data_IF_449584181593
#
_entry.id   IF_449584181593
#
_cell.length_a   1.000
_cell.length_b   1.000
_cell.length_c   1.000
_cell.angle_alpha   90.00
_cell.angle_beta   90.00
_cell.angle_gamma   90.00
#
_symmetry.space_group_name_H-M   'P 1'
#
loop_
_entity.id
_entity.type
_entity.pdbx_description
1 polymer ?
#
# COMPACT_ATOMS: atom_id res chain seq x y z
N UNK A 1 15.83 -113.02 112.12
CA UNK A 1 14.86 -112.57 112.65
C UNK A 1 14.71 -111.42 111.61
N UNK A 2 13.59 -111.37 110.58
CA UNK A 2 12.78 -110.30 109.84
C UNK A 2 13.56 -109.17 108.89
N UNK A 3 12.98 -109.32 107.69
CA UNK A 3 12.54 -108.94 106.71
C UNK A 3 12.48 -106.86 106.54
N UNK A 4 12.45 -106.72 105.99
CA UNK A 4 11.69 -105.33 105.24
C UNK A 4 12.27 -104.91 103.68
N UNK A 5 11.55 -105.16 103.04
CA UNK A 5 11.96 -104.73 101.50
C UNK A 5 11.77 -103.11 101.51
N UNK A 6 12.32 -102.85 100.31
CA UNK A 6 11.83 -100.97 100.41
C UNK A 6 12.01 -101.35 98.21
N UNK A 7 10.80 -100.66 98.29
CA UNK A 7 10.05 -100.24 96.43
C UNK A 7 11.08 -98.95 96.51
N UNK A 8 11.51 -98.54 95.14
CA UNK A 8 11.92 -97.36 95.41
C UNK A 8 10.85 -96.88 93.65
N UNK A 9 10.66 -95.62 93.62
CA UNK A 9 9.75 -95.34 92.57
C UNK A 9 10.75 -94.73 91.70
N UNK A 10 10.52 -94.81 90.29
CA UNK A 10 10.82 -94.13 89.23
C UNK A 10 10.04 -92.49 89.79
N UNK A 11 11.35 -91.75 89.46
CA UNK A 11 11.00 -90.30 89.11
C UNK A 11 12.04 -89.61 88.09
N UNK A 12 12.16 -90.13 86.92
CA UNK A 12 13.70 -89.40 85.99
C UNK A 12 13.66 -88.97 84.68
N UNK A 13 12.10 -89.10 84.37
CA UNK A 13 11.71 -89.17 83.44
C UNK A 13 10.61 -87.68 82.89
N UNK A 14 10.96 -86.80 84.04
CA UNK A 14 10.15 -85.32 83.64
C UNK A 14 11.07 -84.23 83.54
N UNK A 15 12.17 -84.36 84.16
CA UNK A 15 12.95 -83.56 84.27
C UNK A 15 13.72 -83.01 82.81
N UNK A 16 14.15 -83.82 82.16
CA UNK A 16 14.92 -83.30 80.76
C UNK A 16 13.81 -82.78 79.46
N UNK A 17 12.63 -82.67 79.42
CA UNK A 17 11.63 -82.63 78.87
C UNK A 17 11.30 -80.86 78.72
N UNK A 18 11.30 -80.24 79.74
CA UNK A 18 11.32 -78.70 79.76
C UNK A 18 12.25 -77.62 79.44
N UNK A 19 13.88 -78.47 79.63
CA UNK A 19 14.89 -77.65 79.44
C UNK A 19 14.62 -77.90 77.48
N UNK A 20 14.01 -78.97 77.00
CA UNK A 20 14.09 -79.01 75.82
C UNK A 20 12.92 -78.03 74.64
N UNK A 21 12.04 -77.94 75.58
CA UNK A 21 10.49 -77.53 75.30
C UNK A 21 10.94 -75.55 75.54
N UNK A 22 11.56 -75.63 76.63
CA UNK A 22 11.67 -74.10 76.63
C UNK A 22 12.52 -73.75 75.80
N UNK A 23 13.70 -74.31 74.89
CA UNK A 23 14.65 -73.96 74.21
C UNK A 23 13.63 -73.54 72.76
N UNK A 24 13.28 -74.98 72.42
CA UNK A 24 12.48 -74.60 71.14
C UNK A 24 11.00 -73.70 71.03
N UNK A 25 10.72 -73.54 72.53
CA UNK A 25 9.89 -72.05 72.72
C UNK A 25 10.39 -70.90 72.52
N UNK A 26 12.06 -70.65 72.85
CA UNK A 26 12.39 -69.05 73.32
C UNK A 26 12.78 -69.19 71.81
N UNK A 27 13.42 -70.39 70.91
CA UNK A 27 13.61 -70.06 69.42
C UNK A 27 12.79 -69.70 68.30
N UNK A 28 11.47 -70.71 68.51
CA UNK A 28 10.26 -70.31 67.74
C UNK A 28 9.81 -68.45 68.48
N UNK A 29 9.64 -68.08 69.30
CA UNK A 29 9.02 -66.81 69.91
C UNK A 29 10.60 -65.70 69.50
N UNK A 30 11.88 -66.27 69.52
CA UNK A 30 13.22 -65.26 68.79
C UNK A 30 12.56 -65.24 67.04
N UNK A 31 12.41 -66.39 66.25
CA UNK A 31 11.92 -66.07 64.51
C UNK A 31 11.11 -65.72 64.63
N UNK A 32 9.73 -65.43 65.34
CA UNK A 32 8.67 -64.50 65.68
C UNK A 32 9.23 -63.23 65.67
N UNK A 33 9.83 -63.27 66.30
CA UNK A 33 10.17 -61.49 66.90
C UNK A 33 10.34 -60.96 65.34
N UNK A 34 11.94 -61.64 65.12
CA UNK A 34 12.87 -61.14 63.85
C UNK A 34 11.98 -61.03 62.89
N UNK A 35 10.54 -61.81 62.47
CA UNK A 35 9.80 -61.85 61.72
C UNK A 35 8.72 -60.22 61.92
N UNK A 36 8.34 -60.42 62.54
CA UNK A 36 7.42 -59.57 63.39
C UNK A 36 8.11 -58.15 63.37
N UNK A 37 9.37 -58.01 63.45
CA UNK A 37 10.86 -56.80 63.12
C UNK A 37 11.09 -56.59 61.75
N UNK A 38 10.90 -57.41 60.97
CA UNK A 38 11.27 -57.44 59.33
C UNK A 38 9.79 -56.59 58.92
N UNK A 39 8.32 -57.13 59.08
CA UNK A 39 7.33 -56.89 58.98
C UNK A 39 6.83 -54.83 59.27
N UNK A 40 7.50 -55.03 60.35
CA UNK A 40 7.72 -53.57 60.74
C UNK A 40 8.54 -52.56 59.89
N UNK A 41 9.91 -53.33 59.28
CA UNK A 41 10.24 -52.54 58.76
C UNK A 41 10.02 -52.39 57.27
N UNK A 42 9.19 -53.12 56.68
CA UNK A 42 8.92 -53.32 55.65
C UNK A 42 8.08 -52.37 55.37
N UNK A 43 7.07 -51.85 56.48
CA UNK A 43 5.84 -51.26 56.79
C UNK A 43 6.45 -50.29 56.45
N UNK A 44 6.83 -49.97 57.21
CA UNK A 44 8.29 -48.38 57.67
C UNK A 44 8.76 -47.72 56.06
N UNK A 45 9.48 -48.57 55.70
CA UNK A 45 9.72 -48.35 53.93
C UNK A 45 8.80 -48.17 52.83
N UNK A 46 7.91 -49.07 52.60
CA UNK A 46 6.90 -48.85 52.25
C UNK A 46 5.92 -47.64 52.45
N UNK A 47 5.72 -47.31 53.89
CA UNK A 47 4.73 -46.13 54.28
C UNK A 47 6.03 -44.43 53.66
N UNK A 48 6.91 -44.40 53.92
CA UNK A 48 8.07 -43.52 52.96
C UNK A 48 7.36 -43.39 51.61
N UNK A 49 7.77 -44.88 50.79
CA UNK A 49 7.86 -44.89 49.27
C UNK A 49 6.76 -44.05 49.32
N UNK A 50 5.28 -44.66 49.49
CA UNK A 50 4.14 -44.28 49.50
C UNK A 50 3.96 -42.26 49.50
N UNK A 51 4.87 -42.32 50.57
CA UNK A 51 4.64 -40.85 51.00
C UNK A 51 5.23 -39.95 49.75
N UNK A 52 6.68 -40.32 49.09
CA UNK A 52 7.44 -39.68 48.21
C UNK A 52 6.54 -40.05 47.25
N UNK A 53 5.65 -40.97 46.59
CA UNK A 53 4.93 -41.19 45.93
C UNK A 53 4.21 -40.18 45.31
N UNK A 54 3.13 -40.00 46.66
CA UNK A 54 1.86 -38.90 46.56
C UNK A 54 2.59 -37.45 46.67
N UNK A 55 3.50 -36.70 46.80
CA UNK A 55 4.20 -36.12 46.35
C UNK A 55 4.50 -35.76 45.06
N UNK A 56 5.66 -36.66 44.56
CA UNK A 56 5.58 -36.49 43.23
C UNK A 56 4.29 -36.46 42.24
N UNK A 57 3.04 -36.75 42.73
CA UNK A 57 2.16 -37.20 42.26
C UNK A 57 1.45 -35.84 42.24
N UNK A 58 1.48 -35.12 43.73
CA UNK A 58 0.98 -33.87 43.49
C UNK A 58 1.62 -32.26 42.83
N UNK A 59 3.23 -32.90 42.88
CA UNK A 59 3.97 -32.29 42.16
C UNK A 59 3.82 -31.90 40.28
N UNK A 60 3.57 -33.49 40.03
CA UNK A 60 2.97 -33.48 38.90
C UNK A 60 1.78 -32.87 37.99
N UNK A 61 0.53 -32.95 39.04
CA UNK A 61 -0.67 -32.66 38.94
C UNK A 61 -0.31 -31.20 38.86
N UNK A 62 -0.12 -30.74 39.67
CA UNK A 62 0.54 -28.47 39.63
C UNK A 62 0.87 -28.57 38.58
N UNK A 63 1.99 -29.41 37.84
CA UNK A 63 2.51 -29.06 37.02
C UNK A 63 2.09 -28.89 35.53
N UNK A 64 1.16 -30.05 35.57
CA UNK A 64 -0.23 -30.09 34.97
C UNK A 64 -1.16 -28.76 34.74
N UNK A 65 -1.39 -28.77 35.81
CA UNK A 65 -2.63 -27.68 35.89
C UNK A 65 -1.60 -25.95 35.33
N UNK A 66 -0.52 -25.86 35.95
CA UNK A 66 0.36 -24.76 35.01
C UNK A 66 0.50 -24.98 33.24
N UNK A 67 0.73 -26.22 32.99
CA UNK A 67 0.67 -26.42 31.77
C UNK A 67 -0.22 -26.17 30.75
N UNK A 68 -1.49 -26.39 31.35
CA UNK A 68 -2.86 -26.30 30.86
C UNK A 68 -3.32 -24.45 31.11
N UNK A 69 -3.07 -23.95 31.82
CA UNK A 69 -3.15 -23.05 31.93
C UNK A 69 -2.30 -21.76 30.83
N UNK A 70 -1.10 -22.11 30.82
CA UNK A 70 -0.11 -21.59 29.16
C UNK A 70 -1.03 -21.77 27.88
N UNK A 71 -1.02 -23.15 27.90
CA UNK A 71 -1.69 -23.92 26.71
C UNK A 71 -3.18 -22.51 26.37
N UNK A 72 -3.85 -22.81 27.70
CA UNK A 72 -5.06 -21.65 27.33
C UNK A 72 -5.03 -20.62 26.81
N UNK A 73 -3.73 -19.76 27.82
CA UNK A 73 -3.57 -18.38 27.24
C UNK A 73 -2.69 -18.16 25.65
N UNK A 74 -1.97 -19.00 25.59
CA UNK A 74 -1.67 -19.44 23.99
C UNK A 74 -2.60 -19.27 22.89
N UNK A 75 -3.49 -20.05 23.24
CA UNK A 75 -4.59 -20.51 22.33
C UNK A 75 -5.60 -19.28 22.24
N UNK A 76 -5.92 -18.69 23.29
CA UNK A 76 -6.49 -17.12 23.52
C UNK A 76 -5.85 -15.84 22.54
N UNK A 77 -4.40 -16.08 22.40
CA UNK A 77 -3.40 -15.30 22.42
C UNK A 77 -3.39 -15.72 20.29
N UNK A 78 -3.38 -16.82 19.72
CA UNK A 78 -3.34 -17.19 18.90
C UNK A 78 -4.36 -17.05 18.23
N UNK A 79 -5.67 -17.05 18.78
CA UNK A 79 -6.86 -16.82 18.48
C UNK A 79 -7.43 -15.42 17.83
N UNK A 80 -6.68 -14.26 18.86
CA UNK A 80 -6.32 -12.79 18.86
C UNK A 80 -5.66 -12.82 17.75
N UNK A 81 -4.53 -13.44 17.48
CA UNK A 81 -3.61 -13.06 16.76
C UNK A 81 -4.29 -13.29 15.02
N UNK A 82 -4.95 -14.10 15.02
CA UNK A 82 -5.36 -14.65 13.60
C UNK A 82 -7.39 -13.62 13.37
N UNK A 83 -7.76 -13.25 14.41
CA UNK A 83 -8.66 -12.44 14.39
C UNK A 83 -8.03 -10.70 13.77
N UNK A 84 -6.91 -10.38 14.08
CA UNK A 84 -6.46 -9.15 13.87
C UNK A 84 -5.66 -9.45 12.06
N UNK A 85 -5.03 -10.63 12.07
CA UNK A 85 -4.84 -11.07 10.53
C UNK A 85 -5.50 -10.83 9.52
N UNK A 86 -7.05 -11.40 10.51
CA UNK A 86 -8.16 -11.29 9.16
C UNK A 86 -8.45 -9.88 8.85
N UNK A 87 -9.00 -9.10 9.94
CA UNK A 87 -9.34 -7.71 9.98
C UNK A 87 -8.03 -7.03 8.98
N UNK A 88 -6.83 -7.28 9.28
CA UNK A 88 -5.48 -6.52 8.09
C UNK A 88 -5.73 -7.09 6.59
N UNK A 89 -5.67 -7.96 6.88
CA UNK A 89 -6.34 -9.02 5.16
C UNK A 89 -7.34 -7.97 4.48
N UNK A 90 -8.75 -7.73 5.25
CA UNK A 90 -9.79 -7.10 4.83
C UNK A 90 -9.40 -5.49 4.37
N UNK A 91 -8.66 -5.08 4.99
CA UNK A 91 -8.11 -3.32 4.76
C UNK A 91 -6.87 -3.52 3.86
N UNK A 92 -6.19 -4.49 3.88
CA UNK A 92 -5.44 -4.72 2.40
C UNK A 92 -6.25 -4.83 1.03
N UNK A 93 -7.21 -5.87 0.93
CA UNK A 93 -8.31 -6.07 0.21
C UNK A 93 -9.02 -4.71 -0.24
N UNK A 94 -9.69 -4.03 0.46
CA UNK A 94 -10.14 -2.49 0.13
C UNK A 94 -9.01 -2.00 -0.17
N UNK A 95 -7.78 -1.83 -0.08
CA UNK A 95 -6.82 -0.80 -0.51
C UNK A 95 -6.67 -1.29 -1.76
N UNK A 96 -6.58 -2.21 -1.51
CA UNK A 96 -6.37 -2.99 -3.69
C UNK A 96 -7.50 -2.29 -4.30
N UNK A 97 -8.53 -2.68 -4.11
CA UNK A 97 -9.47 -2.09 -4.68
C UNK A 97 -9.60 -1.06 -5.21
N UNK A 98 -9.81 0.17 -4.06
CA UNK A 98 -9.05 1.08 -4.42
C UNK A 98 -8.52 2.13 -5.06
N UNK A 99 -7.05 1.53 -4.63
CA UNK A 99 -5.69 1.67 -6.15
C UNK A 99 -5.92 1.19 -7.56
N UNK A 100 -6.80 0.23 -7.41
CA UNK A 100 -7.04 -0.39 -8.96
C UNK A 100 -8.43 0.43 -9.79
N UNK A 101 -9.07 1.49 -8.72
CA UNK A 101 -9.84 2.06 -9.20
C UNK A 101 -9.61 3.62 -9.57
N UNK A 102 -8.52 4.05 -8.63
CA UNK A 102 -7.70 5.59 -9.45
C UNK A 102 -6.78 5.13 -10.07
N UNK A 103 -5.81 3.76 -10.45
CA UNK A 103 -5.65 3.69 -11.84
C UNK A 103 -6.50 3.57 -12.96
N UNK A 104 -6.95 3.10 -12.65
CA UNK A 104 -8.57 2.71 -13.66
C UNK A 104 -8.65 4.38 -14.50
N UNK A 105 -8.71 5.28 -13.35
CA UNK A 105 -9.55 6.72 -13.53
C UNK A 105 -8.44 7.53 -14.13
N UNK A 106 -7.02 7.36 -13.40
CA UNK A 106 -6.15 8.01 -14.20
C UNK A 106 -5.65 7.65 -15.33
N UNK A 107 -5.92 6.55 -15.68
CA UNK A 107 -5.46 5.99 -17.31
C UNK A 107 -6.87 6.44 -18.03
N UNK A 108 -7.67 6.88 -17.72
CA UNK A 108 -9.31 6.94 -18.39
C UNK A 108 -8.84 8.98 -18.99
N UNK A 109 -7.90 9.06 -17.74
CA UNK A 109 -7.75 11.13 -17.58
C UNK A 109 -6.42 10.85 -18.84
N UNK A 110 -5.67 10.30 -18.75
CA UNK A 110 -4.32 10.23 -19.16
C UNK A 110 -4.62 10.11 -21.11
N UNK A 111 -5.91 8.53 -21.31
CA UNK A 111 -6.02 8.63 -22.73
C UNK A 111 -6.89 9.76 -23.11
N UNK A 112 -7.85 10.47 -22.26
CA UNK A 112 -9.06 11.32 -23.06
C UNK A 112 -7.40 12.55 -23.76
N UNK A 113 -7.14 12.50 -22.83
CA UNK A 113 -5.91 14.05 -23.04
C UNK A 113 -5.58 14.11 -24.23
N UNK A 114 -4.58 12.47 -24.64
CA UNK A 114 -4.18 12.06 -25.40
C UNK A 114 -4.92 12.22 -26.97
N UNK A 115 -6.18 11.82 -26.52
CA UNK A 115 -7.53 11.44 -27.83
C UNK A 115 -7.70 13.25 -28.22
N UNK A 116 -7.84 13.81 -26.93
CA UNK A 116 -8.01 15.41 -27.46
C UNK A 116 -6.78 16.07 -28.11
N UNK A 117 -5.99 16.08 -27.63
CA UNK A 117 -4.41 16.26 -28.53
C UNK A 117 -4.17 15.97 -30.05
N UNK A 118 -4.58 15.02 -29.85
CA UNK A 118 -4.53 14.01 -31.20
C UNK A 118 -5.67 14.29 -32.18
N UNK A 119 -6.67 14.39 -31.47
CA UNK A 119 -7.47 14.98 -32.55
C UNK A 119 -7.44 16.85 -33.18
N UNK A 120 -7.05 17.02 -32.26
CA UNK A 120 -6.63 18.79 -32.35
C UNK A 120 -5.33 18.78 -33.61
N UNK A 121 -4.16 17.62 -33.07
CA UNK A 121 -2.98 17.93 -34.36
C UNK A 121 -3.41 17.67 -35.25
N UNK A 122 -4.33 16.13 -35.90
CA UNK A 122 -4.46 15.54 -37.02
C UNK A 122 -5.65 16.72 -37.80
N UNK A 123 -6.62 17.64 -37.00
CA UNK A 123 -7.24 18.53 -37.65
C UNK A 123 -6.69 19.67 -37.79
N UNK A 124 -5.42 20.11 -37.72
CA UNK A 124 -4.80 20.73 -38.36
C UNK A 124 -3.72 20.47 -39.36
N UNK A 125 -3.51 19.16 -38.95
CA UNK A 125 -2.63 18.90 -40.16
C UNK A 125 -3.26 18.61 -41.49
N UNK A 126 -4.41 18.48 -41.04
CA UNK A 126 -5.77 18.03 -42.42
C UNK A 126 -5.59 19.42 -43.21
N UNK A 127 -5.30 20.47 -42.61
CA UNK A 127 -6.04 21.51 -43.21
C UNK A 127 -4.45 22.19 -43.69
N UNK A 128 -3.12 21.98 -43.23
CA UNK A 128 -2.50 22.78 -43.52
C UNK A 128 -1.04 22.06 -44.46
N UNK A 129 -1.77 20.88 -43.74
CA UNK A 129 -0.87 19.74 -44.18
C UNK A 129 0.28 19.19 -43.02
N UNK A 130 1.39 18.24 -43.02
CA UNK A 130 1.81 17.89 -41.68
C UNK A 130 3.37 18.68 -41.38
N UNK A 131 3.68 19.71 -42.43
CA UNK A 131 5.21 20.30 -42.39
C UNK A 131 5.22 21.58 -43.25
N UNK A 132 6.42 21.97 -43.23
CA UNK A 132 6.62 23.24 -43.74
C UNK A 132 7.28 23.07 -44.84
N UNK A 133 7.56 24.25 -46.03
CA UNK A 133 8.45 23.94 -47.00
C UNK A 133 9.70 23.54 -46.38
N UNK A 134 9.98 23.36 -45.49
CA UNK A 134 11.64 22.82 -45.00
C UNK A 134 11.52 21.38 -44.02
N UNK A 135 10.36 20.95 -44.34
CA UNK A 135 9.96 19.67 -43.64
C UNK A 135 9.81 19.41 -42.07
N UNK A 136 9.74 20.92 -41.43
CA UNK A 136 9.76 20.72 -40.01
C UNK A 136 8.11 20.46 -40.20
N UNK A 137 7.44 19.91 -38.79
CA UNK A 137 6.25 20.02 -38.42
C UNK A 137 5.76 21.18 -38.04
N UNK A 138 4.13 21.76 -38.71
CA UNK A 138 3.81 22.78 -38.34
C UNK A 138 3.15 23.07 -36.55
N UNK A 139 2.96 21.71 -36.22
CA UNK A 139 2.39 21.67 -34.66
C UNK A 139 2.76 19.75 -34.57
N UNK A 140 3.65 20.40 -32.83
CA UNK A 140 4.16 19.02 -32.25
C UNK A 140 3.50 18.83 -31.13
N UNK A 141 3.53 17.75 -30.64
CA UNK A 141 3.06 17.59 -29.05
C UNK A 141 4.53 17.31 -28.39
N UNK A 142 4.21 17.82 -27.42
CA UNK A 142 5.36 18.50 -26.54
C UNK A 142 5.70 17.39 -25.71
N UNK A 143 6.41 16.80 -24.78
CA UNK A 143 6.61 15.45 -23.50
C UNK A 143 5.93 15.89 -22.72
N UNK A 144 5.56 17.35 -22.05
CA UNK A 144 4.46 16.95 -21.55
C UNK A 144 2.89 17.34 -22.13
N UNK A 145 2.91 16.70 -23.14
CA UNK A 145 1.64 16.38 -23.70
C UNK A 145 0.54 17.63 -24.00
N UNK A 146 1.33 18.99 -24.57
CA UNK A 146 0.67 20.17 -24.85
C UNK A 146 0.74 19.88 -26.33
N UNK A 147 0.31 21.12 -26.79
CA UNK A 147 0.05 21.34 -28.43
C UNK A 147 1.37 22.19 -28.46
N UNK A 148 2.55 22.19 -29.28
CA UNK A 148 3.09 23.12 -29.57
C UNK A 148 3.15 23.87 -30.77
N UNK A 149 3.33 25.12 -30.62
CA UNK A 149 3.28 25.70 -32.41
C UNK A 149 4.64 26.87 -32.36
N UNK A 150 5.16 26.36 -33.06
CA UNK A 150 6.07 27.72 -33.19
C UNK A 150 5.76 29.27 -33.21
N UNK A 151 6.47 30.21 -32.47
CA UNK A 151 5.84 31.34 -32.67
C UNK A 151 5.92 32.17 -34.02
N UNK A 152 7.23 31.61 -34.78
CA UNK A 152 7.65 32.48 -35.86
C UNK A 152 6.59 32.23 -37.25
N UNK A 153 5.13 30.92 -36.68
CA UNK A 153 4.28 30.84 -37.74
C UNK A 153 3.75 31.75 -37.53
N UNK A 154 3.35 32.16 -36.58
CA UNK A 154 2.37 33.24 -35.92
C UNK A 154 2.57 34.68 -35.83
N UNK A 155 3.96 34.79 -35.52
CA UNK A 155 4.22 36.23 -35.41
C UNK A 155 5.47 36.65 -36.04
N UNK A 156 5.44 38.06 -36.18
CA UNK A 156 7.10 38.98 -36.46
C UNK A 156 7.23 38.54 -35.07
N UNK A 157 9.20 38.78 -35.15
CA UNK A 157 10.22 38.78 -34.20
C UNK A 157 9.32 40.08 -33.20
N UNK A 158 9.58 40.08 -32.20
CA UNK A 158 8.97 41.09 -30.95
C UNK A 158 7.35 41.41 -31.11
N UNK A 159 6.89 41.19 -31.85
CA UNK A 159 5.59 41.22 -32.27
C UNK A 159 4.61 40.49 -31.85
N UNK A 160 3.38 40.64 -31.08
CA UNK A 160 2.14 40.13 -30.59
C UNK A 160 0.98 40.07 -31.75
N UNK A 161 1.50 41.11 -33.08
CA UNK A 161 0.30 40.86 -34.07
C UNK A 161 0.13 39.74 -34.71
N UNK A 162 -0.79 39.02 -34.95
CA UNK A 162 -0.98 37.65 -35.90
C UNK A 162 -0.78 37.80 -37.55
N UNK A 163 0.44 37.06 -37.99
CA UNK A 163 0.52 36.86 -38.89
C UNK A 163 -0.50 36.96 -40.24
N UNK A 164 -0.94 36.90 -41.23
CA UNK A 164 -2.09 36.67 -42.28
C UNK A 164 -1.86 34.96 -42.67
N UNK A 165 -0.78 35.03 -42.89
CA UNK A 165 -0.45 33.45 -43.00
C UNK A 165 -0.80 32.62 -41.77
N UNK A 166 -0.68 32.75 -41.07
CA UNK A 166 -1.13 32.27 -39.07
C UNK A 166 -2.59 31.84 -39.04
N UNK A 167 -3.79 32.73 -40.09
CA UNK A 167 -5.34 32.71 -39.57
C UNK A 167 -5.79 31.47 -40.62
N UNK A 168 -5.33 30.43 -41.38
CA UNK A 168 -5.71 29.48 -41.70
C UNK A 168 -5.33 28.32 -40.56
N UNK A 169 -4.14 28.27 -40.21
CA UNK A 169 -3.82 27.65 -38.85
C UNK A 169 -4.68 27.79 -38.22
N UNK A 170 -4.97 28.80 -37.36
CA UNK A 170 -5.86 29.61 -36.28
C UNK A 170 -7.32 29.02 -36.59
N UNK A 171 -8.14 29.06 -37.47
CA UNK A 171 -9.11 28.86 -37.94
C UNK A 171 -9.28 27.30 -38.17
N UNK A 172 -8.46 26.47 -38.40
CA UNK A 172 -8.12 25.13 -38.33
C UNK A 172 -8.40 24.41 -36.67
N UNK A 173 -7.43 25.04 -36.22
CA UNK A 173 -7.42 24.60 -34.61
C UNK A 173 -8.72 25.30 -33.80
N UNK A 174 -9.53 26.40 -34.08
CA UNK A 174 -10.88 26.84 -33.66
C UNK A 174 -11.56 26.25 -33.97
N UNK A 175 -11.80 25.73 -35.45
CA UNK A 175 -12.67 24.54 -35.49
C UNK A 175 -12.83 22.85 -34.91
N UNK A 176 -11.20 22.56 -34.47
CA UNK A 176 -10.96 21.47 -33.75
C UNK A 176 -11.33 21.96 -32.75
N UNK A 177 -11.10 23.00 -31.82
CA UNK A 177 -11.46 23.17 -30.56
C UNK A 177 -12.68 23.21 -30.31
N UNK A 178 -13.48 23.86 -30.98
CA UNK A 178 -14.96 23.79 -30.74
C UNK A 178 -15.56 22.11 -31.09
N UNK A 179 -15.58 21.21 -31.61
CA UNK A 179 -15.64 19.97 -31.84
C UNK A 179 -15.19 19.10 -31.11
N UNK A 180 -13.92 19.38 -30.05
CA UNK A 180 -13.78 18.65 -28.81
C UNK A 180 -15.12 19.24 -27.67
N UNK A 181 -15.27 20.98 -27.76
CA UNK A 181 -16.29 21.35 -26.66
C UNK A 181 -17.57 20.71 -27.15
N UNK A 182 -17.81 20.77 -27.94
CA UNK A 182 -19.17 20.20 -29.03
C UNK A 182 -19.53 18.72 -27.89
N UNK A 183 -18.64 17.77 -27.92
CA UNK A 183 -18.84 16.23 -27.69
C UNK A 183 -18.99 16.46 -25.86
N UNK A 184 -20.19 16.25 -25.52
CA UNK A 184 -20.18 16.20 -23.88
C UNK A 184 -19.41 15.73 -22.99
N UNK A 185 -19.33 14.29 -23.48
CA UNK A 185 -18.20 13.25 -22.90
C UNK A 185 -17.13 13.57 -22.34
N UNK A 186 -16.33 14.11 -23.52
CA UNK A 186 -14.75 15.00 -23.62
C UNK A 186 -15.23 16.50 -23.05
N UNK A 187 -16.24 16.97 -23.11
CA UNK A 187 -16.33 18.37 -22.18
C UNK A 187 -16.69 17.97 -20.79
N UNK A 188 -16.96 17.19 -20.57
CA UNK A 188 -17.05 17.26 -19.09
C UNK A 188 -15.74 16.43 -18.45
N UNK A 189 -15.00 16.29 -19.05
CA UNK A 189 -13.67 15.65 -18.40
C UNK A 189 -12.62 16.94 -18.29
N UNK A 190 -12.85 18.20 -18.84
CA UNK A 190 -11.98 18.79 -19.18
C UNK A 190 -12.59 20.24 -18.15
N UNK A 191 -11.54 20.55 -17.08
CA UNK A 191 -11.67 21.79 -16.36
C UNK A 191 -11.45 22.77 -17.53
N UNK A 192 -9.85 22.94 -18.03
CA UNK A 192 -9.44 23.85 -18.57
C UNK A 192 -8.21 23.65 -19.98
N UNK A 193 -8.71 24.59 -20.96
CA UNK A 193 -7.78 24.90 -22.09
C UNK A 193 -6.84 26.14 -22.08
N UNK A 194 -5.50 26.19 -21.84
CA UNK A 194 -4.54 27.30 -21.42
C UNK A 194 -4.21 27.68 -22.67
N UNK A 195 -4.50 29.06 -23.16
CA UNK A 195 -3.21 29.26 -24.23
C UNK A 195 -2.14 29.77 -23.92
N UNK A 196 -1.14 29.24 -23.65
CA UNK A 196 0.41 29.39 -23.14
C UNK A 196 1.38 29.94 -23.72
N UNK A 197 2.34 31.65 -23.74
CA UNK A 197 3.25 32.15 -24.50
C UNK A 197 4.40 31.85 -23.92
N UNK A 198 5.36 31.61 -24.77
CA UNK A 198 7.15 31.29 -24.11
C UNK A 198 7.60 32.64 -25.00
N UNK A 199 8.45 32.72 -24.60
CA UNK A 199 10.02 33.50 -25.08
C UNK A 199 11.04 32.64 -25.19
N UNK A 200 12.36 33.23 -25.95
CA UNK A 200 13.44 32.71 -25.24
C UNK A 200 14.38 33.49 -23.98
N UNK A 201 15.41 32.99 -24.07
CA UNK A 201 15.95 33.82 -22.81
C UNK A 201 16.47 35.47 -22.86
N UNK A 202 16.96 35.73 -24.16
CA UNK A 202 16.98 37.30 -24.64
C UNK A 202 16.29 38.24 -24.12
N UNK A 203 16.73 39.52 -23.98
CA UNK A 203 15.83 40.11 -23.47
C UNK A 203 15.32 40.15 -21.68
N UNK A 204 14.57 41.34 -21.19
CA UNK A 204 14.62 41.51 -20.04
C UNK A 204 13.38 40.75 -20.02
N UNK A 205 13.39 40.05 -18.12
CA UNK A 205 12.14 39.10 -17.53
C UNK A 205 10.72 40.10 -17.58
N UNK A 206 10.73 41.67 -17.74
CA UNK A 206 9.56 42.47 -17.51
C UNK A 206 9.03 42.10 -18.90
N UNK A 207 10.35 42.56 -20.29
CA UNK A 207 9.72 42.29 -21.18
C UNK A 207 9.22 40.97 -22.07
N UNK A 208 10.19 39.98 -21.49
CA UNK A 208 9.54 38.56 -22.14
C UNK A 208 8.44 38.51 -21.40
N UNK A 209 7.90 38.81 -20.00
CA UNK A 209 6.35 38.34 -19.51
C UNK A 209 5.47 39.06 -20.23
N UNK A 210 5.38 40.36 -20.55
CA UNK A 210 4.61 41.42 -21.25
C UNK A 210 4.14 40.79 -22.43
N UNK A 211 5.54 40.41 -23.47
CA UNK A 211 5.09 39.88 -24.96
C UNK A 211 4.68 38.11 -24.67
N UNK A 212 4.78 37.45 -23.92
CA UNK A 212 4.51 36.49 -23.56
C UNK A 212 2.59 36.33 -23.34
N UNK A 213 2.59 37.08 -22.55
CA UNK A 213 0.95 37.65 -22.56
C UNK A 213 0.26 37.72 -23.24
N UNK A 214 0.77 38.95 -24.03
CA UNK A 214 0.30 39.62 -25.38
C UNK A 214 0.06 38.94 -26.49
N UNK A 215 0.86 38.00 -26.76
CA UNK A 215 0.75 36.95 -27.71
C UNK A 215 -0.26 35.57 -27.48
N UNK A 216 -0.49 34.89 -25.80
CA UNK A 216 -1.33 34.17 -25.64
C UNK A 216 -2.51 34.68 -25.69
N UNK A 217 -2.66 35.96 -25.70
CA UNK A 217 -4.33 36.67 -25.37
C UNK A 217 -4.85 37.04 -27.03
N UNK A 218 -3.43 37.21 -27.52
CA UNK A 218 -3.85 37.64 -29.31
C UNK A 218 -4.25 36.34 -29.93
N UNK A 219 -3.66 35.42 -29.55
CA UNK A 219 -4.26 34.24 -29.97
C UNK A 219 -5.84 33.58 -29.46
N UNK A 220 -5.62 33.86 -28.42
CA UNK A 220 -7.44 33.03 -27.71
C UNK A 220 -8.07 34.31 -28.35
N UNK A 221 -8.16 35.26 -28.22
CA UNK A 221 -9.14 36.77 -29.08
C UNK A 221 -9.02 36.22 -30.58
N UNK A 222 -8.23 35.72 -31.59
CA UNK A 222 -8.38 35.62 -32.40
C UNK A 222 -9.25 33.80 -32.65
N UNK A 223 -8.75 33.21 -31.86
CA UNK A 223 -9.74 31.54 -31.40
C UNK A 223 -11.32 32.15 -31.49
N UNK A 224 -11.42 33.39 -30.51
CA UNK A 224 -13.17 33.59 -30.51
C UNK A 224 -13.56 34.24 -31.21
N UNK A 225 -12.58 34.99 -32.25
CA UNK A 225 -13.04 35.74 -33.59
C UNK A 225 -13.76 34.45 -34.70
N UNK A 226 -12.56 33.61 -34.59
CA UNK A 226 -12.62 32.53 -36.15
C UNK A 226 -13.80 31.37 -36.13
N UNK A 227 -14.54 31.56 -34.45
CA UNK A 227 -15.39 30.40 -33.81
C UNK A 227 -16.09 31.04 -32.49
N UNK A 228 -17.12 31.52 -33.08
CA UNK A 228 -18.16 32.24 -32.29
C UNK A 228 -18.71 31.49 -30.33
N UNK A 229 -18.40 29.65 -31.04
CA UNK A 229 -18.88 29.34 -30.10
C UNK A 229 -17.71 28.99 -28.88
N UNK A 230 -16.90 29.13 -29.24
CA UNK A 230 -15.35 29.31 -28.50
C UNK A 230 -15.68 29.98 -26.98
N UNK A 231 -16.21 31.74 -27.39
CA UNK A 231 -16.65 32.13 -26.62
C UNK A 231 -18.07 32.58 -25.85
N UNK A 232 -19.04 31.82 -26.45
CA UNK A 232 -20.07 31.78 -25.90
C UNK A 232 -20.88 30.51 -26.54
N UNK A 233 -21.05 29.08 -25.88
CA UNK A 233 -21.34 28.93 -24.42
C UNK A 233 -19.70 28.36 -23.76
N UNK A 234 -18.57 27.95 -24.36
CA UNK A 234 -17.40 27.32 -23.85
C UNK A 234 -15.91 28.03 -23.59
N UNK A 235 -16.39 30.00 -23.45
CA UNK A 235 -15.55 31.10 -23.00
C UNK A 235 -15.04 30.11 -21.24
N UNK A 236 -15.85 30.09 -20.74
CA UNK A 236 -15.84 29.71 -19.52
C UNK A 236 -14.70 28.43 -19.13
N UNK A 237 -14.17 27.68 -20.35
CA UNK A 237 -13.28 27.03 -20.47
C UNK A 237 -11.61 27.09 -20.66
N UNK A 238 -11.74 28.58 -21.24
CA UNK A 238 -10.43 29.21 -21.86
C UNK A 238 -9.77 29.84 -20.63
N UNK A 239 -8.03 30.20 -20.72
CA UNK A 239 -7.13 31.11 -19.90
C UNK A 239 -6.23 30.95 -20.96
N UNK A 240 -5.63 32.41 -20.50
CA UNK A 240 -4.14 32.95 -21.62
C UNK A 240 -3.35 32.72 -20.34
N UNK A 241 -2.04 32.29 -20.43
CA UNK A 241 -1.24 31.95 -19.34
C UNK A 241 0.31 33.01 -20.08
N UNK A 242 0.94 33.24 -19.03
CA UNK A 242 2.05 33.86 -19.57
C UNK A 242 3.58 33.30 -19.04
N UNK A 243 4.36 32.89 -19.51
CA UNK A 243 5.63 31.76 -19.07
C UNK A 243 6.88 32.88 -19.02
N UNK A 244 7.19 33.72 -20.02
CA UNK A 244 7.97 34.13 -20.14
C UNK A 244 9.28 33.52 -20.99
N UNK A 245 10.28 33.51 -20.52
CA UNK A 245 11.90 32.49 -20.35
C UNK A 245 12.14 31.63 -19.13
N UNK A 246 11.05 31.15 -18.86
CA UNK A 246 11.14 30.34 -17.24
C UNK A 246 10.61 29.30 -17.67
N UNK A 247 10.53 28.64 -18.54
CA UNK A 247 10.24 27.40 -19.03
C UNK A 247 10.60 26.56 -20.36
N UNK A 248 11.96 26.94 -20.52
CA UNK A 248 12.61 26.23 -21.63
C UNK A 248 12.68 25.09 -22.00
N UNK A 249 12.26 24.78 -22.73
CA UNK A 249 12.53 23.18 -23.77
C UNK A 249 13.41 22.83 -24.07
N UNK A 250 14.31 23.54 -24.33
CA UNK A 250 15.57 23.33 -24.91
C UNK A 250 16.62 24.40 -24.38
N UNK A 251 17.44 23.59 -23.26
CA UNK A 251 18.25 24.57 -22.57
C UNK A 251 19.12 25.19 -23.49
N UNK A 252 19.35 24.81 -24.37
CA UNK A 252 20.79 25.11 -25.35
C UNK A 252 20.47 26.80 -25.47
N UNK A 253 21.50 27.41 -25.67
CA UNK A 253 21.70 28.63 -26.74
C UNK A 253 21.75 29.28 -28.20
N UNK A 254 21.88 28.32 -28.43
CA UNK A 254 22.10 28.34 -30.55
C UNK A 254 20.77 28.79 -30.75
N UNK A 255 20.49 29.72 -31.77
CA UNK A 255 19.39 29.98 -32.69
C UNK A 255 18.40 29.24 -32.67
N UNK A 256 18.45 27.91 -33.31
CA UNK A 256 17.43 26.74 -33.23
C UNK A 256 16.79 26.62 -31.72
N UNK A 257 17.45 26.00 -30.39
CA UNK A 257 16.98 26.29 -29.22
C UNK A 257 16.44 27.45 -28.82
N UNK A 258 16.46 28.59 -29.05
CA UNK A 258 15.82 29.71 -29.21
C UNK A 258 14.35 29.56 -29.66
N UNK A 259 14.34 29.32 -30.94
CA UNK A 259 13.33 29.08 -32.07
C UNK A 259 12.38 27.80 -31.29
N UNK A 260 12.98 27.19 -30.64
CA UNK A 260 12.04 26.02 -29.52
C UNK A 260 11.32 26.57 -28.64
N UNK A 261 12.26 27.32 -27.96
CA UNK A 261 11.18 28.02 -26.70
C UNK A 261 10.48 29.19 -27.23
N UNK A 262 10.75 29.66 -28.41
CA UNK A 262 9.65 30.80 -28.64
C UNK A 262 8.46 30.27 -29.67
N UNK A 263 7.22 29.86 -29.01
CA UNK A 263 6.08 29.48 -29.07
C UNK A 263 5.40 29.14 -28.28
N UNK A 264 3.93 29.24 -28.76
CA UNK A 264 2.71 28.92 -28.20
C UNK A 264 2.28 27.68 -27.70
N UNK A 265 2.06 27.30 -26.59
CA UNK A 265 1.81 26.06 -25.89
C UNK A 265 -0.20 26.25 -26.15
N UNK A 266 -0.29 25.19 -25.78
CA UNK A 266 -2.15 24.76 -25.82
C UNK A 266 -2.14 23.47 -24.91
N UNK A 267 -2.30 23.42 -23.72
CA UNK A 267 -2.94 22.81 -22.92
C UNK A 267 -4.24 22.39 -22.67
N UNK A 268 -4.57 21.30 -22.55
CA UNK A 268 -5.85 20.78 -21.53
C UNK A 268 -5.75 20.07 -20.49
N UNK A 269 -6.05 21.06 -19.19
CA UNK A 269 -6.00 20.62 -18.37
C UNK A 269 -7.30 19.71 -17.95
N UNK A 270 -7.45 18.51 -17.53
CA UNK A 270 -8.61 17.52 -17.04
C UNK A 270 -9.13 18.02 -16.11
N UNK A 271 -10.26 17.92 -15.82
CA UNK A 271 -11.01 17.71 -14.78
C UNK A 271 -10.98 17.14 -13.40
N UNK A 272 -10.17 17.76 -12.13
CA UNK A 272 -9.18 17.03 -10.56
C UNK A 272 -10.48 16.92 -10.15
N UNK A 273 -11.72 16.99 -10.31
CA UNK A 273 -12.88 16.80 -9.01
C UNK A 273 -12.84 15.39 -8.70
N UNK A 274 -12.49 14.31 -9.95
CA UNK A 274 -12.59 13.05 -9.59
C UNK A 274 -11.39 12.51 -8.81
N UNK A 275 -10.48 13.12 -8.87
CA UNK A 275 -9.42 12.61 -8.37
C UNK A 275 -9.55 13.36 -6.57
N UNK A 276 -9.51 14.42 -6.64
CA UNK A 276 -9.88 15.51 -5.56
C UNK A 276 -11.06 14.45 -4.20
N UNK A 277 -11.93 14.05 -5.06
CA UNK A 277 -12.90 13.10 -4.24
C UNK A 277 -12.54 11.80 -3.48
N UNK A 278 -11.85 11.08 -4.68
CA UNK A 278 -10.89 10.09 -3.95
C UNK A 278 -9.96 10.53 -3.14
N UNK A 279 -9.00 11.42 -3.23
CA UNK A 279 -8.11 11.61 -1.91
C UNK A 279 -9.16 11.99 -0.82
N UNK A 280 -10.37 12.77 -0.87
CA UNK A 280 -10.91 13.29 0.29
C UNK A 280 -11.72 11.79 1.32
N UNK A 281 -12.02 11.22 0.17
CA UNK A 281 -12.67 10.13 0.73
C UNK A 281 -11.61 8.92 1.48
N UNK A 282 -10.59 9.18 0.93
CA UNK A 282 -9.31 8.59 1.70
C UNK A 282 -8.83 9.37 2.75
N UNK A 283 -8.83 10.25 3.07
CA UNK A 283 -7.57 11.14 3.93
C UNK A 283 -9.27 11.34 5.40
N UNK A 284 -10.23 11.22 5.11
CA UNK A 284 -11.75 11.22 6.14
C UNK A 284 -11.50 9.83 6.78
N UNK A 285 -10.96 8.82 6.34
CA UNK A 285 -11.31 7.69 7.14
C UNK A 285 -9.82 7.51 7.64
#
# INVERSE_FOLDING_TARGET
MRNRRHLLSDHEGTREIWPAFTDVMSTLALILFVLVLLSYVQTLISAKRVAAFQLQIAASEQQLHALNGEIATGKAELSGSLTRLGQQQAVIAENQRQLDALHAQLQNIAVLRVSVLDKLRQAVEAQLGASNEAGAPLVTVGDNGNIVINESLMFEYGSYAIKKDAKPLLDSLARALGNVLADADVRANIDSIVIQGHTDERGSAAFNWDLSAKRATAVLGYLFEANKMLADPYGRYFSAGAYSKFRPIDPGTTEDAYQHNRRIEISVVPRDDTVRKIIEDYTRK
#
